data_IF_373597041203
#
_entry.id   IF_373597041203
#
_cell.length_a   1.000
_cell.length_b   1.000
_cell.length_c   1.000
_cell.angle_alpha   90.00
_cell.angle_beta   90.00
_cell.angle_gamma   90.00
#
_symmetry.space_group_name_H-M   'P 1'
#
loop_
_entity.id
_entity.type
_entity.pdbx_description
1 polymer ?
#
# COMPACT_ATOMS: atom_id res chain seq x y z
N UNK A 1 4.91 12.15 32.14
CA UNK A 1 3.61 11.44 31.88
C UNK A 1 2.74 12.40 30.67
N UNK A 2 2.52 11.06 29.66
CA UNK A 2 1.56 11.61 28.12
C UNK A 2 1.07 12.46 28.53
N UNK A 3 0.68 13.86 28.36
CA UNK A 3 -0.43 14.75 28.58
C UNK A 3 -1.99 14.15 28.07
N UNK A 4 -3.00 13.80 28.88
CA UNK A 4 -4.00 13.34 28.51
C UNK A 4 -4.43 14.32 27.66
N UNK A 5 -5.04 14.50 26.40
CA UNK A 5 -5.50 14.97 25.40
C UNK A 5 -6.69 15.34 26.07
N UNK A 6 -6.66 16.72 26.24
CA UNK A 6 -7.96 17.50 26.62
C UNK A 6 -8.77 17.91 25.26
N UNK A 7 -10.50 17.21 25.34
CA UNK A 7 -11.21 17.71 24.80
C UNK A 7 -11.53 19.31 24.86
N UNK A 8 -11.75 19.61 23.25
CA UNK A 8 -12.05 21.26 23.17
C UNK A 8 -13.98 21.31 22.42
N UNK A 9 -14.14 22.51 22.73
CA UNK A 9 -15.23 23.39 22.41
C UNK A 9 -14.76 24.45 21.86
N UNK A 10 -14.94 24.68 20.69
CA UNK A 10 -14.50 26.05 20.08
C UNK A 10 -13.19 26.73 20.27
N UNK A 11 -12.18 25.56 20.50
CA UNK A 11 -11.05 26.08 20.51
C UNK A 11 -10.57 26.31 22.36
N UNK A 12 -11.75 26.01 23.34
CA UNK A 12 -11.60 26.08 24.62
C UNK A 12 -11.79 24.07 25.38
N UNK A 13 -10.65 24.17 26.33
CA UNK A 13 -10.64 22.89 27.11
C UNK A 13 -11.86 22.91 27.57
N UNK A 14 -12.07 21.68 27.28
CA UNK A 14 -13.68 20.86 27.86
C UNK A 14 -13.76 19.42 28.32
N UNK A 15 -14.26 18.78 29.33
CA UNK A 15 -14.07 17.74 29.75
C UNK A 15 -14.72 16.93 28.37
N UNK A 16 -14.56 15.13 28.60
CA UNK A 16 -15.30 14.56 27.27
C UNK A 16 -16.47 14.21 27.52
N UNK A 17 -17.43 14.44 28.30
CA UNK A 17 -18.64 14.13 28.06
C UNK A 17 -19.48 15.15 27.39
N UNK A 18 -19.03 16.46 28.01
CA UNK A 18 -19.34 18.02 27.22
C UNK A 18 -18.95 17.54 25.92
N UNK A 19 -17.67 17.34 25.23
CA UNK A 19 -17.64 17.52 24.08
C UNK A 19 -18.36 16.84 23.40
N UNK A 20 -18.56 15.27 23.75
CA UNK A 20 -19.09 14.57 22.91
C UNK A 20 -21.00 14.46 22.86
N UNK A 21 -21.22 15.54 24.36
CA UNK A 21 -22.80 16.23 24.30
C UNK A 21 -22.87 17.14 22.66
N UNK A 22 -21.75 18.05 22.61
CA UNK A 22 -21.83 19.26 21.98
C UNK A 22 -21.74 18.41 20.53
N UNK A 23 -20.41 17.72 20.06
CA UNK A 23 -20.58 17.07 19.08
C UNK A 23 -21.82 16.51 18.47
N UNK A 24 -22.48 15.61 19.78
CA UNK A 24 -23.80 14.78 19.46
C UNK A 24 -24.87 16.25 18.92
N UNK A 25 -25.19 16.81 19.19
CA UNK A 25 -25.72 18.23 19.11
C UNK A 25 -25.50 18.53 17.72
N UNK A 26 -24.33 18.88 17.43
CA UNK A 26 -24.15 19.22 16.64
C UNK A 26 -24.55 18.54 14.98
N UNK A 27 -24.25 17.18 15.38
CA UNK A 27 -24.62 16.03 14.40
C UNK A 27 -26.59 16.01 14.26
N UNK A 28 -27.19 16.49 15.02
CA UNK A 28 -28.51 16.07 15.26
C UNK A 28 -29.23 17.24 14.86
N UNK A 29 -28.67 17.90 14.69
CA UNK A 29 -29.16 19.68 14.08
C UNK A 29 -28.83 19.41 12.32
N UNK A 30 -27.46 18.62 12.23
CA UNK A 30 -27.06 18.43 10.92
C UNK A 30 -27.88 17.74 9.71
N UNK A 31 -28.24 18.52 8.72
CA UNK A 31 -29.08 18.24 7.50
C UNK A 31 -28.50 16.86 6.91
N UNK A 32 -27.05 16.77 6.59
CA UNK A 32 -26.19 15.86 5.95
C UNK A 32 -24.76 15.94 6.43
N UNK A 33 -24.25 14.81 7.32
CA UNK A 33 -22.84 15.46 8.14
C UNK A 33 -22.07 14.71 6.90
N UNK A 34 -20.88 15.05 6.78
CA UNK A 34 -19.68 14.37 6.37
C UNK A 34 -18.20 14.00 7.45
N UNK A 35 -18.23 12.75 7.41
CA UNK A 35 -17.40 11.80 8.21
C UNK A 35 -16.26 11.89 7.50
N UNK A 36 -14.83 12.40 7.29
CA UNK A 36 -13.78 12.61 5.85
C UNK A 36 -12.67 12.40 6.63
N UNK A 37 -11.80 11.72 5.68
CA UNK A 37 -10.59 11.24 6.20
C UNK A 37 -10.58 10.27 6.66
N UNK A 38 -11.16 9.65 6.93
CA UNK A 38 -11.21 8.61 7.65
C UNK A 38 -10.30 7.18 8.09
N UNK A 39 -8.84 7.19 8.75
CA UNK A 39 -8.23 6.43 8.72
C UNK A 39 -8.29 5.94 10.66
N UNK A 40 -9.10 4.64 10.69
CA UNK A 40 -9.34 4.43 11.74
C UNK A 40 -9.61 2.58 11.21
N UNK A 41 -8.89 2.21 12.76
CA UNK A 41 -9.52 0.56 12.75
C UNK A 41 -10.84 0.45 12.53
N UNK A 42 -10.60 -1.19 12.85
CA UNK A 42 -12.14 -1.73 12.71
C UNK A 42 -13.33 -1.54 13.64
N UNK A 43 -12.83 -1.55 14.98
CA UNK A 43 -13.90 -1.38 16.14
C UNK A 43 -14.16 0.03 15.68
N UNK A 44 -13.54 1.16 15.62
CA UNK A 44 -13.90 2.24 14.88
C UNK A 44 -15.02 2.66 14.12
N UNK A 45 -14.37 1.65 13.06
CA UNK A 45 -14.84 1.33 11.52
C UNK A 45 -16.22 1.05 11.50
N UNK A 46 -16.67 0.51 12.11
CA UNK A 46 -17.94 -0.27 12.64
C UNK A 46 -19.04 0.69 13.61
N UNK A 47 -18.38 1.71 14.37
CA UNK A 47 -18.99 2.42 15.16
C UNK A 47 -19.26 3.38 14.34
N UNK A 48 -18.33 4.39 13.68
CA UNK A 48 -18.64 5.16 12.46
C UNK A 48 -20.02 5.07 11.71
N UNK A 49 -19.76 3.74 10.50
CA UNK A 49 -20.82 3.27 10.03
C UNK A 49 -22.59 3.37 10.57
N UNK A 50 -22.58 2.52 12.03
CA UNK A 50 -23.61 3.06 12.84
C UNK A 50 -24.33 4.13 12.97
N UNK A 51 -23.20 5.44 13.46
CA UNK A 51 -23.76 6.49 13.93
C UNK A 51 -23.91 7.49 12.08
N UNK A 52 -23.25 7.12 10.94
CA UNK A 52 -23.38 7.09 9.55
C UNK A 52 -25.25 6.73 9.20
N UNK A 53 -25.18 5.85 9.79
CA UNK A 53 -27.00 5.14 9.43
C UNK A 53 -28.07 6.32 10.20
N UNK A 54 -27.32 6.65 11.39
CA UNK A 54 -28.71 7.22 12.28
C UNK A 54 -28.28 8.83 11.46
N UNK A 55 -27.42 9.22 11.43
CA UNK A 55 -27.45 10.42 11.27
C UNK A 55 -27.83 10.61 10.12
N UNK A 56 -27.05 10.37 8.41
CA UNK A 56 -27.62 9.95 7.53
C UNK A 56 -26.36 10.44 6.70
N UNK A 57 -24.91 10.57 7.58
CA UNK A 57 -23.55 11.27 7.28
C UNK A 57 -23.32 10.30 6.06
N UNK A 58 -22.52 10.67 4.99
CA UNK A 58 -21.89 10.71 4.00
C UNK A 58 -20.36 10.02 4.58
N UNK A 59 -19.71 8.87 4.49
CA UNK A 59 -18.62 8.39 4.61
C UNK A 59 -17.61 8.57 3.55
N UNK A 60 -16.45 9.09 3.84
CA UNK A 60 -14.92 9.15 2.97
C UNK A 60 -14.18 8.64 3.41
N UNK A 61 -13.36 7.55 2.44
CA UNK A 61 -11.94 6.96 3.40
C UNK A 61 -10.66 8.28 2.88
N UNK A 62 -9.88 8.00 4.20
CA UNK A 62 -8.63 8.49 3.59
C UNK A 62 -7.95 7.88 2.67
N UNK A 63 -7.64 8.72 1.41
CA UNK A 63 -7.23 8.01 0.10
C UNK A 63 -8.61 7.34 -0.22
N UNK A 64 -9.64 7.98 -0.12
CA UNK A 64 -10.70 7.60 -1.02
C UNK A 64 -10.99 6.48 -2.56
N UNK A 65 -10.23 7.36 -3.74
CA UNK A 65 -9.78 7.73 -4.41
C UNK A 65 -9.15 5.75 -4.91
N UNK A 66 -8.15 6.27 -4.36
CA UNK A 66 -7.24 5.06 -4.13
C UNK A 66 -7.69 3.58 -4.13
N UNK A 67 -8.90 3.66 -2.79
CA UNK A 67 -9.60 2.55 -2.47
C UNK A 67 -10.32 1.96 -3.16
N UNK A 68 -11.32 2.81 -4.32
CA UNK A 68 -12.53 2.50 -4.75
C UNK A 68 -11.76 1.89 -5.74
N UNK A 69 -10.26 2.32 -6.64
CA UNK A 69 -9.93 1.75 -7.57
C UNK A 69 -9.32 0.49 -7.41
N UNK A 70 -8.59 0.40 -5.79
CA UNK A 70 -8.17 -1.25 -5.54
C UNK A 70 -9.46 -2.21 -5.34
N UNK A 71 -10.93 -1.65 -4.81
CA UNK A 71 -11.92 -2.23 -4.68
C UNK A 71 -12.57 -2.72 -6.34
N UNK A 72 -12.29 -1.75 -7.28
CA UNK A 72 -12.87 -1.97 -8.92
C UNK A 72 -11.67 -3.19 -9.43
N UNK A 73 -10.71 -3.06 -9.05
CA UNK A 73 -9.66 -4.35 -9.84
C UNK A 73 -9.80 -5.43 -9.22
N UNK A 74 -10.16 -5.72 -7.93
CA UNK A 74 -10.89 -6.71 -6.68
C UNK A 74 -11.83 -7.65 -7.50
N UNK A 75 -13.11 -6.79 -7.38
CA UNK A 75 -13.86 -7.18 -8.31
C UNK A 75 -13.88 -7.59 -9.68
N UNK A 76 -13.39 -6.85 -10.71
CA UNK A 76 -13.47 -7.08 -11.78
C UNK A 76 -12.26 -8.33 -12.56
N UNK A 77 -11.54 -8.43 -11.48
CA UNK A 77 -10.13 -10.02 -11.74
C UNK A 77 -9.84 -10.35 -10.51
N UNK A 78 -10.35 -10.37 -9.61
CA UNK A 78 -10.00 -10.60 -7.99
C UNK A 78 -8.67 -10.60 -7.44
N UNK A 79 -8.18 -10.73 -6.58
CA UNK A 79 -7.11 -10.65 -6.03
C UNK A 79 -6.58 -11.91 -5.06
N UNK A 80 -5.46 -12.04 -5.20
CA UNK A 80 -4.29 -12.92 -4.00
C UNK A 80 -3.67 -12.05 -3.27
N UNK A 81 -3.87 -12.33 -2.04
CA UNK A 81 -3.02 -11.77 -1.25
C UNK A 81 -1.88 -12.59 -0.50
N UNK A 82 -0.99 -11.91 -0.18
CA UNK A 82 0.01 -12.62 0.63
C UNK A 82 0.42 -12.25 2.24
N UNK A 83 0.76 -13.03 2.50
CA UNK A 83 1.35 -11.87 4.25
C UNK A 83 2.87 -11.87 3.86
N UNK A 84 3.46 -11.18 5.36
CA UNK A 84 4.77 -11.92 5.63
C UNK A 84 5.44 -12.88 5.56
N UNK A 85 4.83 -13.74 6.32
CA UNK A 85 5.19 -14.95 6.22
C UNK A 85 5.88 -15.42 5.12
N UNK A 86 4.31 -15.85 4.22
CA UNK A 86 4.80 -16.38 2.95
C UNK A 86 5.80 -15.65 1.86
N UNK A 87 5.93 -14.23 2.30
CA UNK A 87 7.16 -13.60 1.42
C UNK A 87 8.34 -13.74 2.05
N UNK A 88 8.80 -14.18 3.58
CA UNK A 88 9.65 -14.70 3.88
C UNK A 88 10.14 -16.21 3.83
N UNK A 89 9.16 -16.87 3.72
CA UNK A 89 9.40 -18.43 3.76
C UNK A 89 9.23 -19.27 1.93
N UNK A 90 8.53 -18.40 0.96
CA UNK A 90 8.12 -19.08 0.01
C UNK A 90 8.84 -17.91 -1.25
N UNK A 91 8.60 -16.58 -1.22
CA UNK A 91 8.97 -15.74 -2.29
C UNK A 91 10.05 -15.77 -2.85
N UNK A 92 10.17 -16.21 -4.12
CA UNK A 92 11.70 -16.06 -4.24
C UNK A 92 11.52 -14.90 -5.79
N UNK A 93 10.64 -14.56 -6.33
CA UNK A 93 10.47 -13.03 -6.92
C UNK A 93 9.66 -11.99 -5.67
N UNK A 94 10.52 -10.95 -5.40
CA UNK A 94 9.28 -9.68 -5.01
C UNK A 94 9.84 -8.50 -6.07
N UNK A 95 8.54 -8.08 -6.45
CA UNK A 95 8.58 -6.90 -7.38
C UNK A 95 7.86 -5.42 -6.69
N UNK A 96 8.17 -4.48 -6.55
CA UNK A 96 7.59 -3.07 -6.21
C UNK A 96 7.48 -2.28 -6.55
N UNK A 97 6.44 -2.23 -7.20
CA UNK A 97 6.16 -1.12 -7.74
C UNK A 97 5.74 0.25 -7.45
N UNK A 98 6.20 1.30 -8.27
CA UNK A 98 6.34 2.72 -7.89
C UNK A 98 7.74 2.75 -6.28
N UNK A 99 8.28 2.57 -6.59
CA UNK A 99 9.78 2.54 -5.49
C UNK A 99 10.01 1.48 -4.76
N UNK A 100 10.80 1.96 -3.81
CA UNK A 100 10.90 0.89 -2.45
C UNK A 100 10.11 0.95 -1.62
N UNK A 101 9.13 0.05 -0.59
CA UNK A 101 8.72 -0.11 0.51
C UNK A 101 9.48 0.59 1.73
N UNK A 102 10.29 0.26 1.46
CA UNK A 102 11.15 0.93 2.78
C UNK A 102 11.35 2.35 2.66
N UNK A 103 11.10 3.21 1.89
CA UNK A 103 10.77 4.49 2.26
C UNK A 103 9.80 4.78 3.14
N UNK A 104 8.42 4.03 2.99
CA UNK A 104 7.48 4.90 4.45
C UNK A 104 7.59 3.25 5.62
N UNK A 105 7.90 2.08 5.17
CA UNK A 105 8.02 1.05 6.19
C UNK A 105 9.68 0.19 5.96
N UNK A 106 10.20 1.06 7.10
CA UNK A 106 11.86 0.90 6.83
C UNK A 106 12.16 -0.80 7.58
N UNK A 107 10.78 -1.09 8.13
CA UNK A 107 11.02 -2.89 8.38
C UNK A 107 10.90 -3.53 7.48
N UNK A 108 10.21 -3.68 6.19
CA UNK A 108 9.58 -3.98 5.48
C UNK A 108 10.72 -5.40 4.55
N UNK A 109 11.68 -5.40 3.79
CA UNK A 109 12.40 -5.86 3.43
C UNK A 109 12.96 -6.92 4.88
N UNK A 110 13.84 -6.30 6.10
CA UNK A 110 13.82 -7.19 7.37
C UNK A 110 12.84 -8.44 7.42
N UNK A 111 11.25 -7.78 7.35
CA UNK A 111 10.46 -9.01 7.55
C UNK A 111 10.12 -9.47 6.28
N UNK A 112 10.49 -8.88 5.22
CA UNK A 112 10.48 -10.57 4.30
C UNK A 112 11.66 -11.24 4.11
N UNK A 113 12.74 -11.52 5.55
CA UNK A 113 13.57 -12.34 5.74
C UNK A 113 15.41 -11.70 4.87
N UNK A 114 15.36 -10.76 4.66
CA UNK A 114 16.23 -9.86 4.13
C UNK A 114 17.66 -9.81 5.51
N UNK A 115 18.32 -10.48 5.43
CA UNK A 115 19.52 -9.84 6.15
C UNK A 115 19.44 -11.61 7.11
N UNK A 116 18.58 -12.38 7.30
CA UNK A 116 18.28 -13.48 8.03
C UNK A 116 18.40 -14.93 7.14
N UNK A 117 18.51 -15.86 8.14
CA UNK A 117 18.47 -17.05 6.84
C UNK A 117 17.56 -17.03 6.16
N UNK A 118 17.73 -17.13 4.69
CA UNK A 118 16.69 -17.16 4.10
C UNK A 118 16.69 -18.54 2.94
N UNK A 119 15.46 -18.99 3.42
CA UNK A 119 14.77 -20.78 2.93
C UNK A 119 15.64 -20.82 1.36
N UNK A 120 15.61 -19.89 0.89
CA UNK A 120 16.48 -20.24 -0.80
C UNK A 120 16.47 -18.25 -1.04
N UNK A 121 16.91 -18.33 -2.58
CA UNK A 121 17.79 -17.74 -3.40
C UNK A 121 16.67 -16.38 -3.54
N UNK A 122 16.70 -15.17 -3.31
CA UNK A 122 15.69 -14.16 -3.50
C UNK A 122 15.72 -13.22 -4.70
N UNK A 123 15.03 -13.09 -5.66
CA UNK A 123 15.21 -11.70 -6.98
C UNK A 123 14.38 -10.55 -6.32
N UNK A 124 14.60 -9.10 -6.09
CA UNK A 124 13.61 -8.22 -5.68
C UNK A 124 14.02 -7.48 -6.70
N UNK A 125 13.05 -6.68 -7.38
CA UNK A 125 12.87 -5.82 -8.41
C UNK A 125 11.88 -4.79 -8.04
N UNK A 126 13.04 -3.60 -7.99
CA UNK A 126 12.06 -1.85 -7.86
C UNK A 126 11.62 -1.02 -8.96
N UNK A 127 10.32 -1.50 -9.65
CA UNK A 127 9.73 -0.69 -10.60
C UNK A 127 9.90 1.07 -10.16
N UNK A 128 10.28 1.76 -11.15
CA UNK A 128 10.25 3.03 -10.56
C UNK A 128 11.00 3.47 -9.33
N UNK A 129 10.78 4.62 -9.03
CA UNK A 129 11.21 5.16 -7.78
C UNK A 129 10.45 6.40 -7.00
N UNK A 130 10.37 6.28 -5.69
CA UNK A 130 9.11 7.32 -5.04
C UNK A 130 9.99 8.38 -4.51
N UNK A 131 9.03 9.21 -3.83
CA UNK A 131 9.88 10.51 -3.45
C UNK A 131 10.40 10.34 -2.44
N UNK A 132 11.99 10.47 -2.16
CA UNK A 132 12.76 10.69 -0.87
C UNK A 132 13.39 8.82 -1.05
N UNK A 133 13.16 8.13 -2.08
CA UNK A 133 13.69 6.83 -2.18
C UNK A 133 15.28 6.59 -2.99
N UNK A 134 16.53 6.36 -2.00
CA UNK A 134 17.72 6.14 -2.40
C UNK A 134 17.75 5.09 -3.33
N UNK A 135 17.46 4.96 -4.27
CA UNK A 135 17.58 3.54 -4.88
C UNK A 135 18.58 2.74 -5.22
N UNK A 136 20.11 3.44 -5.33
CA UNK A 136 21.37 2.96 -5.30
C UNK A 136 21.87 2.71 -3.55
N UNK A 137 21.37 3.02 -3.33
CA UNK A 137 21.56 2.88 -1.74
C UNK A 137 20.98 1.71 -0.73
N UNK A 138 19.84 1.60 -1.75
CA UNK A 138 18.61 0.59 -1.53
C UNK A 138 19.20 -0.92 -2.33
N UNK A 139 19.55 -0.37 -3.15
CA UNK A 139 19.97 -1.56 -4.25
C UNK A 139 20.94 -2.34 -3.29
N UNK A 140 22.14 -1.33 -3.22
CA UNK A 140 23.29 -1.57 -2.70
C UNK A 140 23.33 -2.74 -1.26
N UNK A 141 22.22 -2.13 0.00
CA UNK A 141 21.80 -2.76 0.56
C UNK A 141 21.60 -4.48 0.71
N UNK A 142 20.55 -4.36 -0.48
CA UNK A 142 20.21 -5.54 -0.72
C UNK A 142 20.82 -6.92 -1.32
N UNK A 143 21.93 -5.91 -2.43
CA UNK A 143 22.58 -7.32 -3.32
C UNK A 143 23.74 -7.43 -1.65
N UNK A 144 23.85 -6.29 -0.78
CA UNK A 144 25.20 -6.99 0.79
C UNK A 144 24.42 -8.22 0.68
N UNK A 145 22.97 -8.53 1.24
CA UNK A 145 22.15 -9.57 1.65
C UNK A 145 22.45 -10.90 1.02
N UNK A 146 23.31 -11.74 1.94
CA UNK A 146 23.21 -13.27 1.42
C UNK A 146 22.24 -13.76 1.20
N UNK A 147 22.04 -14.75 -0.53
CA UNK A 147 20.92 -15.07 -1.08
C UNK A 147 20.29 -14.35 -1.97
N UNK A 148 20.70 -12.83 -1.64
CA UNK A 148 19.73 -11.70 -2.58
C UNK A 148 20.19 -10.92 -4.01
N UNK A 149 19.61 -11.01 -4.64
CA UNK A 149 19.57 -10.18 -5.77
C UNK A 149 19.01 -9.58 -6.28
N UNK A 150 19.20 -8.05 -6.49
CA UNK A 150 18.10 -6.96 -6.45
C UNK A 150 18.57 -6.22 -8.04
N UNK A 151 17.86 -5.60 -8.50
CA UNK A 151 17.85 -5.16 -9.62
C UNK A 151 16.70 -3.60 -9.54
N UNK A 152 16.50 -2.40 -10.33
CA UNK A 152 15.65 -1.30 -10.70
C UNK A 152 15.45 -1.46 -12.11
N UNK A 153 14.27 -0.53 -12.56
CA UNK A 153 13.77 -0.91 -13.72
C UNK A 153 13.08 0.75 -13.92
N UNK A 154 13.53 1.32 -14.53
CA UNK A 154 13.09 2.54 -14.98
C UNK A 154 11.29 2.75 -15.72
N UNK A 155 10.76 3.25 -15.13
CA UNK A 155 9.63 3.59 -15.50
C UNK A 155 9.27 4.23 -17.13
N UNK A 156 8.45 3.74 -17.90
CA UNK A 156 7.93 3.80 -18.93
C UNK A 156 7.27 4.94 -19.05
N UNK A 157 7.05 6.08 -19.68
CA UNK A 157 5.99 6.74 -19.45
C UNK A 157 6.02 7.10 -17.38
N UNK A 158 4.78 6.89 -17.29
CA UNK A 158 4.35 7.34 -15.94
C UNK A 158 4.06 5.57 -14.87
N UNK A 159 4.03 5.48 -14.02
CA UNK A 159 3.71 3.99 -13.39
C UNK A 159 2.40 3.64 -13.70
N UNK A 160 1.35 4.10 -14.50
CA UNK A 160 0.07 3.40 -14.57
C UNK A 160 0.77 2.56 -16.00
N UNK A 161 1.31 3.20 -17.03
CA UNK A 161 1.51 3.24 -18.39
C UNK A 161 2.95 1.34 -18.24
N UNK A 162 3.47 1.94 -17.09
CA UNK A 162 4.36 1.12 -17.25
C UNK A 162 3.92 -0.26 -16.74
N UNK A 163 2.87 -0.15 -15.54
CA UNK A 163 2.37 -1.54 -15.19
C UNK A 163 1.18 -1.82 -16.45
N UNK A 164 0.92 -1.04 -17.10
CA UNK A 164 -0.35 -1.76 -18.12
C UNK A 164 0.18 -2.33 -18.96
N UNK A 165 1.50 -1.70 -19.50
CA UNK A 165 2.57 -3.08 -19.99
C UNK A 165 3.33 -4.02 -19.57
N UNK A 166 3.67 -4.24 -18.37
CA UNK A 166 4.02 -5.22 -17.79
C UNK A 166 3.05 -6.21 -17.73
N UNK A 167 1.49 -5.89 -17.42
CA UNK A 167 0.19 -6.86 -17.40
C UNK A 167 0.17 -7.25 -18.64
N UNK A 168 -0.07 -6.37 -19.73
CA UNK A 168 0.08 -6.89 -21.09
C UNK A 168 1.06 -7.98 -21.66
N UNK A 169 2.27 -7.72 -21.50
CA UNK A 169 3.01 -8.49 -21.30
C UNK A 169 3.07 -9.85 -21.04
N UNK A 170 2.50 -10.00 -19.33
CA UNK A 170 2.46 -11.12 -18.42
C UNK A 170 1.45 -11.86 -19.21
N UNK A 171 0.33 -11.25 -19.47
CA UNK A 171 -0.91 -12.10 -20.39
C UNK A 171 -0.56 -12.30 -21.70
N UNK A 172 1.03 -12.42 -22.32
CA UNK A 172 1.13 -12.73 -23.96
C UNK A 172 0.58 -11.87 -24.17
N UNK A 173 0.56 -10.67 -24.53
CA UNK A 173 0.14 -9.42 -25.74
C UNK A 173 1.69 -9.24 -25.92
N UNK A 174 1.00 -8.72 -27.22
CA UNK A 174 2.32 -7.88 -28.62
C UNK A 174 2.31 -6.76 -27.66
N UNK A 175 3.12 -6.15 -27.16
CA UNK A 175 3.60 -4.54 -27.07
C UNK A 175 4.56 -3.84 -27.68
N UNK A 176 4.30 -2.92 -28.34
CA UNK A 176 5.27 -2.83 -29.47
C UNK A 176 6.05 -1.51 -28.83
N UNK A 177 7.32 -1.66 -29.29
CA UNK A 177 8.13 -0.82 -28.34
C UNK A 177 8.74 -1.14 -26.88
N UNK A 178 8.12 -2.35 -26.53
CA UNK A 178 8.12 -2.84 -24.96
C UNK A 178 9.85 -2.09 -24.45
N UNK A 179 10.17 -1.67 -23.42
CA UNK A 179 11.57 -1.71 -23.03
C UNK A 179 11.71 -3.27 -22.42
N UNK A 180 13.71 -3.25 -23.06
CA UNK A 180 13.75 -5.02 -22.91
C UNK A 180 13.71 -5.54 -21.11
N UNK A 181 13.84 -4.00 -20.14
CA UNK A 181 13.64 -4.75 -18.84
C UNK A 181 12.14 -5.29 -18.30
N UNK A 182 11.21 -4.81 -19.14
CA UNK A 182 10.13 -5.19 -18.95
C UNK A 182 9.72 -6.78 -19.23
N UNK A 183 10.05 -6.65 -20.41
CA UNK A 183 10.07 -8.01 -21.01
C UNK A 183 10.75 -9.19 -20.33
N UNK A 184 12.23 -8.79 -19.82
CA UNK A 184 12.56 -9.31 -18.61
C UNK A 184 12.19 -9.84 -17.78
N UNK A 185 11.15 -9.14 -17.53
CA UNK A 185 10.85 -8.84 -16.17
C UNK A 185 9.45 -9.76 -15.95
N UNK A 186 8.74 -9.93 -17.15
CA UNK A 186 7.18 -10.34 -17.36
C UNK A 186 7.82 -12.08 -17.73
N UNK A 187 9.04 -12.31 -18.31
CA UNK A 187 9.03 -13.58 -18.73
C UNK A 187 9.63 -14.10 -17.37
N UNK A 188 10.37 -13.70 -16.38
CA UNK A 188 10.48 -14.17 -14.86
C UNK A 188 9.83 -14.11 -13.95
N UNK A 189 8.81 -13.43 -13.82
CA UNK A 189 7.07 -14.03 -13.32
C UNK A 189 6.73 -14.77 -14.30
N UNK A 190 7.21 -15.87 -15.08
CA UNK A 190 6.62 -16.40 -15.98
C UNK A 190 7.09 -17.84 -14.72
N UNK A 191 8.44 -17.85 -14.73
CA UNK A 191 9.38 -18.71 -14.57
C UNK A 191 9.67 -19.02 -13.02
N UNK A 192 8.91 -18.20 -12.29
CA UNK A 192 9.42 -18.49 -10.66
C UNK A 192 8.26 -19.09 -10.27
N UNK A 193 8.60 -19.44 -8.95
CA UNK A 193 7.07 -20.56 -8.15
C UNK A 193 6.23 -19.37 -7.97
N UNK A 194 6.64 -18.66 -6.96
CA UNK A 194 6.22 -17.55 -5.89
C UNK A 194 6.92 -16.34 -5.93
N UNK A 195 5.74 -15.95 -7.04
CA UNK A 195 6.06 -14.19 -7.29
C UNK A 195 5.18 -13.05 -6.78
N UNK A 196 5.43 -12.26 -5.76
CA UNK A 196 4.95 -11.42 -4.87
C UNK A 196 4.96 -10.30 -5.23
N UNK A 197 3.80 -9.35 -6.01
CA UNK A 197 3.65 -7.75 -6.66
C UNK A 197 3.41 -7.55 -4.89
N UNK A 198 4.43 -5.84 -4.74
CA UNK A 198 4.36 -4.86 -3.82
C UNK A 198 4.09 -3.97 -4.46
N UNK A 199 2.97 -2.58 -4.08
CA UNK A 199 2.38 -1.61 -4.30
C UNK A 199 2.18 -0.63 -2.77
N UNK A 200 2.51 0.23 -3.22
CA UNK A 200 1.62 1.50 -2.49
C UNK A 200 0.81 2.19 -3.20
N UNK A 201 -0.66 2.17 -2.16
CA UNK A 201 -1.39 3.21 -2.47
C UNK A 201 -0.65 4.57 -2.63
N UNK A 202 -1.20 5.98 -3.34
CA UNK A 202 -0.20 7.16 -3.62
C UNK A 202 -0.89 7.67 -2.26
#
# INVERSE_FOLDING_TARGET
APSVATAQIDGEPCDLDSAVAAAAQVLATSRQPLFGGLGTDVAGARALYRLACETGAICDAAQGDALMHGLRALQDRGQFTSTFAELRTRADLIVCLGGSPAVQHPEFFRRCGVGEDLVGARHIVLVGAAAGDDVPATLAKLNGARGVTAEAIDLHGDLFDTAAMLAALVANHAVSAAPAALVALARRLHAVQYAVVVWQNP
#
